data_IF_742079619414
#
_entry.id   IF_742079619414
#
_cell.length_a   1.000
_cell.length_b   1.000
_cell.length_c   1.000
_cell.angle_alpha   90.00
_cell.angle_beta   90.00
_cell.angle_gamma   90.00
#
_symmetry.space_group_name_H-M   'P 1'
#
loop_
_entity.id
_entity.type
_entity.pdbx_description
1 polymer ?
#
# COMPACT_ATOMS: atom_id res chain seq x y z
N UNK A 1 4.38 47.34 -65.74
CA UNK A 1 3.39 46.59 -64.93
C UNK A 1 3.72 45.13 -64.63
N UNK A 2 4.64 44.71 -63.98
CA UNK A 2 5.06 43.60 -63.17
C UNK A 2 4.77 43.43 -61.72
N UNK A 3 5.01 44.45 -61.10
CA UNK A 3 5.26 44.11 -59.54
C UNK A 3 4.25 44.56 -59.04
N UNK A 4 3.04 44.34 -59.12
CA UNK A 4 1.49 44.80 -58.25
C UNK A 4 1.61 43.58 -57.88
N UNK A 5 1.27 42.29 -59.35
CA UNK A 5 0.88 41.03 -58.95
C UNK A 5 1.84 39.94 -58.14
N UNK A 6 3.12 40.36 -57.85
CA UNK A 6 3.56 39.13 -56.82
C UNK A 6 3.54 39.62 -55.08
N UNK A 7 2.72 40.72 -54.54
CA UNK A 7 2.24 41.40 -53.69
C UNK A 7 0.47 40.30 -53.35
N UNK A 8 -0.10 40.45 -54.45
CA UNK A 8 -1.11 39.76 -54.08
C UNK A 8 -1.05 38.34 -54.05
N UNK A 9 -0.24 37.74 -54.67
CA UNK A 9 0.10 36.04 -54.66
C UNK A 9 0.42 35.78 -53.11
N UNK A 10 1.20 36.61 -52.66
CA UNK A 10 1.77 36.53 -51.16
C UNK A 10 1.12 36.65 -50.29
N UNK A 11 0.27 37.41 -49.95
CA UNK A 11 -0.77 37.85 -49.06
C UNK A 11 -2.02 36.63 -49.32
N UNK A 12 -2.22 35.95 -50.63
CA UNK A 12 -3.31 35.21 -51.03
C UNK A 12 -3.12 33.90 -50.22
N UNK A 13 -1.45 33.90 -50.13
CA UNK A 13 -0.52 32.34 -49.64
C UNK A 13 -0.22 32.79 -48.37
N UNK A 14 -0.30 33.29 -47.53
CA UNK A 14 -0.23 34.08 -46.29
C UNK A 14 -2.12 33.65 -45.16
N UNK A 15 -2.76 34.17 -46.04
CA UNK A 15 -3.91 33.80 -45.45
C UNK A 15 -5.12 32.31 -45.60
N UNK A 16 -4.02 31.19 -46.27
CA UNK A 16 -4.59 29.87 -46.83
C UNK A 16 -3.45 29.57 -45.69
N UNK A 17 -2.33 29.73 -45.25
CA UNK A 17 -1.75 29.28 -44.36
C UNK A 17 -2.19 29.22 -42.91
N UNK A 18 -2.68 30.65 -42.69
CA UNK A 18 -3.78 30.83 -40.93
C UNK A 18 -4.77 30.47 -40.91
N UNK A 19 -5.35 29.81 -41.62
CA UNK A 19 -6.91 28.84 -41.72
C UNK A 19 -6.29 27.65 -41.78
N UNK A 20 -5.19 27.18 -42.28
CA UNK A 20 -4.89 25.33 -41.93
C UNK A 20 -4.65 25.55 -40.14
N UNK A 21 -4.22 26.31 -39.60
CA UNK A 21 -3.54 26.36 -38.55
C UNK A 21 -4.25 25.98 -37.10
N UNK A 22 -5.99 25.81 -37.48
CA UNK A 22 -6.77 26.13 -36.36
C UNK A 22 -7.67 24.23 -36.49
N UNK A 23 -7.28 23.82 -36.91
CA UNK A 23 -7.20 22.44 -36.56
C UNK A 23 -6.57 21.29 -36.07
N UNK A 24 -6.12 22.19 -34.61
CA UNK A 24 -5.27 20.98 -33.59
C UNK A 24 -5.74 21.36 -32.33
N UNK A 25 -7.02 22.11 -32.02
CA UNK A 25 -6.83 21.91 -30.44
C UNK A 25 -7.32 20.49 -30.26
N UNK A 26 -6.01 19.69 -29.86
CA UNK A 26 -6.09 18.87 -29.29
C UNK A 26 -7.67 18.73 -28.34
N UNK A 27 -8.74 17.89 -28.63
CA UNK A 27 -9.85 17.58 -27.67
C UNK A 27 -9.31 16.86 -26.14
N UNK A 28 -8.90 18.32 -24.89
CA UNK A 28 -8.93 17.56 -23.57
C UNK A 28 -10.06 17.38 -23.49
N UNK A 29 -10.77 16.37 -23.95
CA UNK A 29 -12.33 15.66 -23.28
C UNK A 29 -11.63 15.07 -21.64
N UNK A 30 -12.44 15.79 -21.18
CA UNK A 30 -12.39 16.45 -19.86
C UNK A 30 -13.34 14.44 -19.57
N UNK A 31 -12.90 13.42 -19.70
CA UNK A 31 -13.31 12.16 -19.12
C UNK A 31 -13.62 12.40 -17.53
N UNK A 32 -14.53 12.39 -17.05
CA UNK A 32 -14.70 12.50 -15.36
C UNK A 32 -13.71 10.74 -15.65
N UNK A 33 -12.38 10.51 -14.97
CA UNK A 33 -12.13 9.42 -14.69
C UNK A 33 -12.36 8.80 -14.20
N UNK A 34 -13.32 7.71 -14.65
CA UNK A 34 -14.17 6.59 -13.73
C UNK A 34 -13.41 5.70 -12.81
N UNK A 35 -13.56 6.01 -11.34
CA UNK A 35 -12.99 5.36 -10.29
C UNK A 35 -12.66 3.56 -11.70
N UNK A 36 -11.40 3.54 -10.83
CA UNK A 36 -11.85 1.80 -11.29
C UNK A 36 -12.08 0.63 -10.55
N UNK A 37 -12.74 0.17 -11.07
CA UNK A 37 -13.14 -1.57 -10.02
C UNK A 37 -11.26 -1.81 -9.34
N UNK A 38 -11.73 -2.44 -8.10
CA UNK A 38 -10.46 -2.92 -7.43
C UNK A 38 -10.53 -4.09 -6.46
N UNK A 39 -9.87 -5.06 -6.84
CA UNK A 39 -10.43 -6.21 -6.11
C UNK A 39 -8.82 -6.59 -5.16
N UNK A 40 -8.99 -6.34 -3.87
CA UNK A 40 -7.93 -6.87 -3.13
C UNK A 40 -7.84 -8.27 -2.65
N UNK A 41 -6.90 -9.06 -3.08
CA UNK A 41 -6.95 -10.46 -2.87
C UNK A 41 -5.97 -10.41 -1.61
N UNK A 42 -6.54 -11.59 -0.83
CA UNK A 42 -5.85 -12.17 0.63
C UNK A 42 -4.33 -12.61 0.40
N UNK A 43 -3.74 -11.43 0.99
CA UNK A 43 -2.15 -11.74 1.05
C UNK A 43 -1.80 -13.08 1.89
N UNK A 44 -0.26 -13.58 1.26
CA UNK A 44 0.19 -14.67 1.47
C UNK A 44 0.67 -14.45 2.93
N UNK A 45 0.34 -15.39 3.83
CA UNK A 45 1.68 -15.20 5.18
C UNK A 45 2.09 -15.99 5.13
N UNK A 46 4.04 -15.57 5.67
CA UNK A 46 5.21 -15.71 5.86
C UNK A 46 5.34 -15.90 7.17
N UNK A 47 5.70 -16.66 7.86
CA UNK A 47 5.97 -16.72 9.35
C UNK A 47 4.68 -16.37 10.18
N UNK A 48 3.29 -15.91 9.52
CA UNK A 48 2.29 -15.49 10.44
C UNK A 48 1.33 -16.36 10.03
N UNK A 49 0.49 -16.20 11.26
CA UNK A 49 -0.87 -16.72 11.14
C UNK A 49 -2.04 -16.31 10.11
N UNK A 50 -3.01 -17.05 9.69
CA UNK A 50 -3.26 -16.34 9.06
C UNK A 50 -4.59 -16.10 9.26
N UNK A 51 -4.92 -15.16 10.42
CA UNK A 51 -5.95 -14.51 11.62
C UNK A 51 -5.39 -13.26 11.16
N UNK A 52 -3.97 -13.28 11.60
CA UNK A 52 -3.07 -11.90 11.65
C UNK A 52 -3.16 -11.43 10.16
N UNK A 53 -3.04 -12.43 8.82
CA UNK A 53 -2.73 -11.81 7.79
C UNK A 53 -4.30 -11.61 7.18
N UNK A 54 -5.41 -12.25 7.65
CA UNK A 54 -6.64 -11.61 7.74
C UNK A 54 -6.53 -10.18 8.06
N UNK A 55 -6.63 -9.80 9.53
CA UNK A 55 -6.71 -8.56 10.37
C UNK A 55 -5.91 -7.45 9.09
N UNK A 56 -4.96 -7.94 9.15
CA UNK A 56 -4.03 -6.79 8.09
C UNK A 56 -4.44 -6.54 7.12
N UNK A 57 -5.02 -7.62 6.22
CA UNK A 57 -5.50 -7.50 5.13
C UNK A 57 -6.94 -6.67 4.94
N UNK A 58 -7.80 -6.96 6.12
CA UNK A 58 -8.83 -6.06 6.23
C UNK A 58 -8.77 -4.77 6.75
N UNK A 59 -7.25 -4.20 7.29
CA UNK A 59 -7.06 -2.91 7.62
C UNK A 59 -6.77 -2.31 6.48
N UNK A 60 -5.93 -3.10 5.55
CA UNK A 60 -5.52 -2.14 4.18
C UNK A 60 -7.25 -2.21 3.56
N UNK A 61 -8.01 -2.94 3.19
CA UNK A 61 -9.38 -2.98 2.69
C UNK A 61 -9.99 -2.01 3.05
N UNK A 62 -9.95 -1.49 4.57
CA UNK A 62 -10.44 -0.62 5.19
C UNK A 62 -10.09 1.26 4.80
N UNK A 63 -8.64 0.91 4.98
CA UNK A 63 -8.07 2.19 4.34
C UNK A 63 -7.94 2.44 2.93
N UNK A 64 -8.35 1.69 1.81
CA UNK A 64 -8.20 1.66 0.25
C UNK A 64 -9.50 2.34 0.31
N UNK A 65 -10.67 2.25 0.92
CA UNK A 65 -12.12 2.68 0.82
C UNK A 65 -11.80 3.51 1.31
N UNK A 66 -11.47 4.13 2.39
CA UNK A 66 -11.05 5.33 2.62
C UNK A 66 -10.32 6.23 1.45
N UNK A 67 -9.02 6.25 0.86
CA UNK A 67 -8.79 6.79 -0.46
C UNK A 67 -10.09 7.24 -0.92
N UNK A 68 -11.12 6.69 -1.62
CA UNK A 68 -11.87 7.02 -2.40
C UNK A 68 -11.54 7.01 -3.79
N UNK A 69 -10.26 6.22 -3.95
CA UNK A 69 -9.66 6.13 -5.17
C UNK A 69 -10.24 4.85 -6.17
N UNK A 70 -10.78 4.39 -5.42
CA UNK A 70 -11.14 3.09 -6.06
C UNK A 70 -12.87 2.90 -5.97
N UNK A 71 -13.32 2.12 -6.81
CA UNK A 71 -14.75 0.88 -6.59
C UNK A 71 -14.20 -0.46 -6.20
N UNK A 72 -14.09 -0.77 -4.21
CA UNK A 72 -13.55 -2.38 -4.25
C UNK A 72 -15.03 -2.87 -4.40
N UNK A 73 -14.65 -4.42 -5.23
CA UNK A 73 -15.06 -5.56 -5.43
C UNK A 73 -14.86 -6.00 -4.34
N UNK A 74 -16.39 -6.61 -3.43
CA UNK A 74 -15.79 -7.92 -2.40
C UNK A 74 -15.60 -8.56 -2.41
N UNK A 75 -15.12 -9.95 -2.15
CA UNK A 75 -14.54 -11.10 -2.31
C UNK A 75 -15.93 -12.04 -1.88
N UNK A 76 -16.64 -11.65 -1.56
CA UNK A 76 -18.23 -12.23 -1.30
C UNK A 76 -18.93 -12.48 -3.56
N UNK A 77 -18.59 -11.11 -3.94
CA UNK A 77 -18.77 -11.12 -5.00
C UNK A 77 -18.56 -11.72 -6.24
N UNK A 78 -16.86 -11.58 -5.71
CA UNK A 78 -15.77 -12.66 -6.65
C UNK A 78 -15.87 -14.13 -6.63
N UNK A 79 -16.42 -14.55 -5.34
CA UNK A 79 -16.77 -15.90 -5.20
C UNK A 79 -17.78 -16.42 -5.78
N UNK A 80 -19.20 -15.27 -5.75
CA UNK A 80 -20.07 -15.70 -6.39
C UNK A 80 -19.99 -16.10 -8.04
N UNK A 81 -19.26 -15.15 -8.61
CA UNK A 81 -18.86 -15.39 -9.86
C UNK A 81 -18.22 -16.29 -10.39
N UNK A 82 -17.48 -16.69 -9.62
CA UNK A 82 -16.38 -17.93 -9.99
C UNK A 82 -17.21 -18.82 -9.49
N UNK A 83 -18.15 -19.01 -9.38
CA UNK A 83 -18.73 -20.57 -8.83
C UNK A 83 -19.82 -20.94 -10.00
N UNK A 84 -20.54 -19.61 -10.36
CA UNK A 84 -20.84 -19.64 -11.67
C UNK A 84 -20.46 -20.26 -12.57
N UNK A 85 -19.32 -19.33 -12.88
CA UNK A 85 -18.45 -19.78 -13.99
C UNK A 85 -17.74 -21.19 -13.45
N UNK A 86 -17.96 -22.15 -12.80
CA UNK A 86 -17.24 -23.55 -12.08
C UNK A 86 -15.70 -23.23 -12.33
N UNK A 87 -15.62 -21.66 -11.66
CA UNK A 87 -13.97 -21.78 -11.59
C UNK A 87 -13.44 -22.85 -10.50
N UNK A 88 -12.13 -23.18 -10.36
CA UNK A 88 -11.43 -24.30 -9.41
C UNK A 88 -10.56 -23.84 -8.61
N UNK A 89 -10.28 -22.46 -9.15
CA UNK A 89 -8.90 -22.06 -8.69
C UNK A 89 -9.22 -20.68 -7.92
N UNK A 90 -9.77 -20.75 -6.67
CA UNK A 90 -10.54 -19.68 -5.54
C UNK A 90 -9.05 -18.95 -4.83
N UNK A 91 -8.33 -19.60 -4.66
CA UNK A 91 -6.90 -19.54 -3.66
C UNK A 91 -6.13 -18.64 -4.72
N UNK A 92 -5.98 -17.43 -4.69
CA UNK A 92 -5.36 -16.66 -5.57
C UNK A 92 -4.68 -15.50 -4.98
N UNK A 93 -3.02 -15.66 -5.07
CA UNK A 93 -1.85 -15.02 -4.57
C UNK A 93 -1.24 -14.35 -5.15
N UNK A 94 -1.00 -15.03 -6.34
CA UNK A 94 -0.01 -14.26 -7.39
C UNK A 94 -0.82 -13.70 -8.66
N UNK A 95 -0.10 -12.68 -9.30
CA UNK A 95 -0.07 -11.61 -10.91
C UNK A 95 -1.33 -12.25 -11.58
N UNK A 96 -0.95 -13.49 -11.77
CA UNK A 96 -1.44 -14.27 -13.07
C UNK A 96 -2.27 -14.60 -12.69
N UNK A 97 -2.93 -15.61 -11.38
CA UNK A 97 -3.86 -15.69 -10.78
C UNK A 97 -5.01 -14.65 -10.77
N UNK A 98 -4.78 -13.09 -10.32
CA UNK A 98 -5.38 -12.15 -10.59
C UNK A 98 -5.84 -11.80 -11.62
N UNK A 99 -5.23 -11.76 -12.99
CA UNK A 99 -5.36 -11.11 -14.20
C UNK A 99 -6.60 -12.46 -14.60
N UNK A 100 -5.99 -13.64 -14.48
CA UNK A 100 -7.48 -14.22 -14.85
C UNK A 100 -8.77 -14.59 -14.33
N UNK A 101 -8.43 -14.61 -13.23
CA UNK A 101 -10.07 -13.80 -12.23
C UNK A 101 -10.44 -12.37 -13.06
N UNK A 102 -9.92 -11.46 -13.06
CA UNK A 102 -10.15 -10.56 -13.26
C UNK A 102 -10.77 -10.12 -14.78
N UNK A 103 -10.38 -10.70 -15.70
CA UNK A 103 -11.09 -11.11 -16.96
C UNK A 103 -12.28 -11.83 -16.50
N UNK A 104 -12.49 -12.84 -15.89
CA UNK A 104 -13.59 -13.36 -15.57
C UNK A 104 -14.79 -13.00 -15.07
N UNK A 105 -14.31 -12.17 -14.24
CA UNK A 105 -15.26 -11.35 -13.09
C UNK A 105 -15.47 -9.37 -13.58
N UNK A 106 -14.52 -9.18 -14.55
CA UNK A 106 -14.65 -7.74 -14.98
C UNK A 106 -14.23 -6.56 -14.56
N UNK A 107 -13.30 -6.77 -12.75
CA UNK A 107 -12.59 -5.72 -12.04
C UNK A 107 -11.18 -5.00 -12.98
N UNK A 108 -11.51 -4.29 -12.98
CA UNK A 108 -9.90 -3.36 -13.43
C UNK A 108 -8.68 -3.72 -12.88
N UNK A 109 -8.54 -3.53 -11.62
CA UNK A 109 -7.33 -3.78 -10.43
C UNK A 109 -7.10 -4.51 -9.86
N UNK A 110 -6.04 -5.18 -9.50
CA UNK A 110 -6.07 -5.82 -8.20
C UNK A 110 -5.24 -5.81 -8.15
N UNK A 111 -5.22 -6.01 -6.41
CA UNK A 111 -4.05 -5.84 -5.45
C UNK A 111 -3.52 -7.45 -4.98
N UNK A 112 -2.25 -7.63 -5.03
CA UNK A 112 -1.67 -9.20 -4.44
C UNK A 112 -0.31 -8.72 -3.56
N UNK A 113 -0.44 -9.38 -2.38
CA UNK A 113 0.48 -9.30 -1.97
C UNK A 113 1.31 -10.73 -0.91
N UNK A 114 1.67 -9.68 0.38
CA UNK A 114 2.48 -10.87 0.94
C UNK A 114 3.08 -10.14 2.25
N UNK A 115 2.25 -10.29 3.62
CA UNK A 115 3.14 -10.32 4.55
C UNK A 115 4.51 -11.41 5.33
N UNK A 116 5.19 -10.74 5.44
CA UNK A 116 6.85 -12.26 5.79
C UNK A 116 7.39 -11.36 7.26
N UNK A 117 7.03 -12.14 8.37
CA UNK A 117 7.76 -12.06 9.47
C UNK A 117 8.61 -13.07 10.18
N UNK A 118 10.00 -12.67 10.34
CA UNK A 118 10.79 -13.25 10.66
C UNK A 118 11.60 -12.57 12.32
N UNK A 119 11.55 -13.28 12.77
CA UNK A 119 11.18 -13.00 14.13
C UNK A 119 10.73 -11.45 14.78
N UNK A 120 11.24 -10.55 15.09
CA UNK A 120 10.46 -9.13 14.94
C UNK A 120 10.16 -8.65 14.39
N UNK A 121 10.64 -8.77 12.71
CA UNK A 121 11.09 -7.91 11.62
C UNK A 121 9.51 -8.59 11.06
N UNK A 122 8.68 -7.37 10.56
CA UNK A 122 7.35 -7.33 10.00
C UNK A 122 7.37 -6.49 8.16
N UNK A 123 7.53 -7.58 7.28
CA UNK A 123 7.61 -7.05 5.85
C UNK A 123 6.01 -6.80 5.57
N UNK A 124 5.63 -6.17 5.09
CA UNK A 124 4.17 -5.89 4.28
C UNK A 124 4.94 -5.82 2.59
N UNK A 125 4.52 -6.45 1.64
CA UNK A 125 4.80 -5.95 0.05
C UNK A 125 3.60 -6.19 -0.46
N UNK A 126 3.43 -5.45 -1.27
CA UNK A 126 2.36 -5.52 -2.76
C UNK A 126 2.15 -5.20 -3.61
N UNK A 127 1.51 -5.27 -4.71
CA UNK A 127 1.58 -4.68 -6.39
C UNK A 127 -0.22 -4.81 -6.45
N UNK A 128 -0.27 -3.86 -6.91
CA UNK A 128 -1.13 -2.74 -7.80
C UNK A 128 -0.77 -3.43 -9.60
N UNK A 129 -1.70 -4.85 -10.10
CA UNK A 129 -1.52 -5.20 -11.31
C UNK A 129 -3.12 -4.48 -12.00
N UNK A 130 -2.46 -4.04 -13.37
CA UNK A 130 -3.74 -3.84 -14.33
C UNK A 130 -4.37 -4.55 -15.23
N UNK A 131 -5.47 -5.01 -14.76
CA UNK A 131 -5.82 -6.45 -15.34
C UNK A 131 -6.08 -6.62 -16.89
N UNK A 132 -6.37 -5.26 -17.28
CA UNK A 132 -6.29 -5.01 -18.83
C UNK A 132 -4.96 -5.29 -19.32
N UNK A 133 -3.84 -4.59 -19.33
CA UNK A 133 -2.58 -4.37 -19.48
C UNK A 133 -1.73 -5.44 -19.21
N UNK A 134 -2.10 -6.33 -18.10
CA UNK A 134 -1.70 -7.46 -17.78
C UNK A 134 0.03 -6.93 -16.75
N UNK A 135 0.27 -6.01 -16.37
CA UNK A 135 1.29 -5.53 -15.91
C UNK A 135 1.08 -5.08 -14.94
N UNK A 136 1.86 -4.76 -13.53
CA UNK A 136 2.22 -4.53 -12.47
C UNK A 136 2.64 -3.25 -12.61
N UNK A 137 1.53 -2.07 -12.11
CA UNK A 137 1.60 -0.56 -12.02
C UNK A 137 2.18 0.03 -11.26
N UNK A 138 1.84 -0.77 -10.07
CA UNK A 138 2.87 0.31 -8.83
C UNK A 138 2.93 -1.19 -8.36
N UNK A 139 4.25 -0.87 -7.18
CA UNK A 139 4.88 -2.00 -5.80
C UNK A 139 4.92 -1.03 -4.71
N UNK A 140 4.45 -1.78 -3.37
CA UNK A 140 4.50 -0.71 -2.46
C UNK A 140 5.25 -1.77 -1.44
N UNK A 141 6.52 -1.42 -0.96
CA UNK A 141 6.98 -2.67 0.21
C UNK A 141 7.00 -1.70 1.58
N UNK A 142 7.01 -2.15 3.03
CA UNK A 142 7.42 -1.29 3.89
C UNK A 142 8.01 -2.68 4.84
N UNK A 143 8.58 -2.56 6.01
CA UNK A 143 9.14 -3.06 7.09
C UNK A 143 9.11 -2.62 8.23
N UNK A 144 9.01 -2.97 9.29
CA UNK A 144 8.89 -2.64 10.65
C UNK A 144 9.43 -3.77 11.53
N UNK A 145 9.84 -3.07 12.77
CA UNK A 145 10.76 -4.08 13.30
C UNK A 145 10.41 -3.95 14.99
N UNK A 146 9.14 -4.30 15.53
CA UNK A 146 8.64 -4.62 16.51
C UNK A 146 7.60 -5.41 17.07
N UNK A 147 6.55 -4.91 18.12
CA UNK A 147 5.26 -5.99 18.06
C UNK A 147 4.51 -5.71 16.99
N UNK A 148 3.65 -6.92 16.30
CA UNK A 148 3.24 -7.13 15.59
C UNK A 148 2.03 -6.15 15.23
N UNK A 149 1.71 -5.56 16.51
CA UNK A 149 0.23 -4.31 16.17
C UNK A 149 1.11 -3.18 16.00
N UNK A 150 2.12 -2.58 16.03
CA UNK A 150 3.19 -1.36 15.28
C UNK A 150 2.73 -1.57 14.16
N UNK A 151 2.36 -2.73 13.10
CA UNK A 151 2.77 -2.39 11.54
C UNK A 151 1.61 -2.00 10.58
N UNK A 152 0.21 -1.94 11.80
CA UNK A 152 -0.86 -0.95 11.34
C UNK A 152 -0.76 0.04 10.27
N UNK A 153 0.44 1.35 10.80
CA UNK A 153 0.05 2.09 10.63
C UNK A 153 0.58 2.48 8.83
N UNK A 154 1.97 1.26 8.74
CA UNK A 154 2.40 1.17 7.80
C UNK A 154 1.64 0.54 6.54
N UNK A 155 0.70 -0.55 6.95
CA UNK A 155 -0.12 -0.93 6.23
C UNK A 155 -1.15 0.15 5.81
N UNK A 156 -1.59 1.14 6.61
CA UNK A 156 -2.42 2.05 5.68
C UNK A 156 -1.48 2.86 4.70
N UNK A 157 -0.49 2.96 5.16
CA UNK A 157 0.23 4.49 4.15
C UNK A 157 0.36 3.57 3.03
N UNK A 158 1.10 2.42 3.07
CA UNK A 158 0.68 1.43 1.81
C UNK A 158 -0.87 1.50 0.74
N UNK A 159 -2.10 1.67 1.42
CA UNK A 159 -3.44 1.71 0.95
C UNK A 159 -3.02 2.98 0.15
N UNK A 160 -2.87 4.79 1.04
CA UNK A 160 -2.21 5.61 0.41
C UNK A 160 -1.45 5.84 -0.78
N UNK A 161 -0.62 5.01 -0.80
CA UNK A 161 0.53 4.76 -2.19
C UNK A 161 -0.21 3.91 -2.99
N UNK A 162 -0.59 2.95 -2.80
CA UNK A 162 -1.61 2.38 -4.01
C UNK A 162 -2.26 3.03 -5.11
N UNK A 163 -3.24 3.98 -4.14
CA UNK A 163 -3.82 5.83 -4.48
C UNK A 163 -3.53 6.00 -5.11
N UNK A 164 -2.03 6.21 -5.38
CA UNK A 164 -1.28 7.35 -5.31
C UNK A 164 -1.59 9.09 -4.69
N UNK A 165 -1.72 8.93 -3.71
CA UNK A 165 -2.16 10.08 -2.47
C UNK A 165 -1.21 10.03 -1.53
N UNK A 166 -0.74 10.74 -0.86
CA UNK A 166 -0.26 10.88 0.64
C UNK A 166 -1.35 10.77 1.68
N UNK A 167 -0.52 9.92 2.58
CA UNK A 167 -1.30 9.56 3.41
C UNK A 167 -1.66 10.38 4.48
N UNK A 168 -2.84 10.60 5.33
CA UNK A 168 -3.09 11.32 6.55
C UNK A 168 -2.02 11.78 7.34
N UNK A 169 -1.90 12.88 7.93
CA UNK A 169 -0.29 13.40 8.88
C UNK A 169 -1.37 12.49 10.63
N UNK A 170 -1.98 12.27 10.29
CA UNK A 170 -2.21 11.54 11.75
C UNK A 170 -1.57 9.85 11.94
N UNK A 171 -1.66 9.32 10.91
CA UNK A 171 -1.27 8.30 10.46
C UNK A 171 0.71 7.92 10.39
N UNK A 172 0.97 9.12 9.56
CA UNK A 172 2.76 9.60 9.62
C UNK A 172 3.15 9.76 11.17
N UNK A 173 2.32 10.54 11.85
CA UNK A 173 2.77 10.86 12.89
C UNK A 173 2.69 9.63 13.83
N UNK A 174 1.88 8.44 13.48
CA UNK A 174 1.25 7.77 14.18
C UNK A 174 2.95 6.72 13.99
N UNK A 175 3.79 6.37 12.49
CA UNK A 175 4.47 6.03 12.48
C UNK A 175 6.00 6.43 13.53
N UNK A 176 6.02 7.67 13.34
CA UNK A 176 6.94 8.18 13.81
C UNK A 176 6.78 8.19 16.04
N UNK A 177 5.92 8.45 16.22
CA UNK A 177 5.43 7.61 18.13
C UNK A 177 5.84 5.97 17.98
N UNK A 178 5.30 5.13 17.02
CA UNK A 178 5.76 3.64 17.07
C UNK A 178 7.40 3.71 16.81
N UNK A 179 8.06 4.40 16.16
CA UNK A 179 9.65 4.49 16.11
C UNK A 179 10.24 5.28 17.19
N UNK A 180 9.80 5.90 17.85
CA UNK A 180 10.20 6.92 19.45
C UNK A 180 10.20 5.64 20.45
N UNK A 181 8.91 5.29 20.73
CA UNK A 181 8.55 4.23 21.80
C UNK A 181 9.47 2.75 20.93
N UNK A 182 9.49 2.05 20.10
CA UNK A 182 10.39 1.28 20.38
C UNK A 182 11.94 1.48 20.17
N UNK A 183 12.67 2.38 20.04
CA UNK A 183 14.13 3.24 20.09
C UNK A 183 13.89 2.99 22.43
N UNK A 184 13.32 3.47 22.89
CA UNK A 184 12.91 4.04 24.08
C UNK A 184 12.84 2.71 24.90
N UNK A 185 11.88 1.68 23.99
CA UNK A 185 11.82 0.25 24.47
C UNK A 185 13.28 -0.39 24.72
N UNK A 186 13.88 -0.21 23.62
CA UNK A 186 15.25 -0.42 23.28
C UNK A 186 16.35 -0.18 24.46
N UNK A 187 16.05 0.65 24.40
CA UNK A 187 17.14 1.65 25.78
C UNK A 187 16.91 1.17 26.99
N UNK A 188 15.65 1.17 27.48
CA UNK A 188 15.60 0.22 28.87
C UNK A 188 15.58 -0.96 29.02
N UNK A 189 15.49 -1.65 28.05
CA UNK A 189 15.98 -3.04 28.01
C UNK A 189 17.51 -3.57 27.85
N UNK A 190 18.30 -2.29 27.41
CA UNK A 190 19.54 -2.46 27.96
C UNK A 190 20.19 -1.78 29.38
N UNK A 191 19.71 -0.93 29.08
CA UNK A 191 19.62 -0.20 30.98
C UNK A 191 19.11 -1.67 31.98
N UNK A 192 18.35 -2.36 31.35
CA UNK A 192 18.04 -3.58 32.10
C UNK A 192 18.96 -4.54 32.28
N UNK A 193 19.43 -4.83 31.10
CA UNK A 193 20.65 -5.44 30.80
C UNK A 193 21.54 -5.23 32.11
N UNK A 194 22.35 -3.86 31.69
CA UNK A 194 23.50 -3.96 32.51
C UNK A 194 23.22 -3.57 33.86
N UNK A 195 22.19 -3.48 34.51
CA UNK A 195 21.76 -3.27 36.04
C UNK A 195 21.29 -4.32 36.39
N UNK A 196 21.13 -5.49 35.27
CA UNK A 196 21.05 -6.65 36.37
C UNK A 196 21.97 -7.62 36.86
N UNK A 197 23.30 -7.47 36.89
CA UNK A 197 24.31 -7.80 37.86
C UNK A 197 24.69 -7.14 38.77
N UNK A 198 24.01 -5.97 38.98
CA UNK A 198 24.53 -4.96 40.41
C UNK A 198 22.60 -5.49 41.06
N UNK A 199 22.01 -5.94 40.66
CA UNK A 199 20.67 -6.17 41.02
C UNK A 199 20.44 -7.26 41.79
N UNK A 200 21.24 -8.87 40.68
CA UNK A 200 21.44 -9.93 41.55
C UNK A 200 22.39 -9.84 42.56
N UNK A 201 23.73 -9.08 42.29
CA UNK A 201 24.43 -9.07 44.06
C UNK A 201 23.46 -8.29 44.75
N UNK A 202 23.56 -7.36 44.67
CA UNK A 202 22.48 -6.18 45.40
C UNK A 202 21.32 -7.30 46.48
N UNK A 203 20.93 -7.78 45.38
CA UNK A 203 20.01 -9.29 46.51
C UNK A 203 20.57 -10.32 47.09
N UNK A 204 21.51 -11.01 46.13
CA UNK A 204 22.77 -11.40 47.07
C UNK A 204 23.46 -10.86 48.47
N UNK A 205 23.47 -9.67 48.18
CA UNK A 205 24.03 -9.50 50.17
C UNK A 205 23.11 -9.08 51.03
N UNK A 206 21.75 -9.01 50.75
CA UNK A 206 20.45 -9.03 51.38
C UNK A 206 20.42 -10.28 52.21
N UNK A 207 20.85 -11.54 51.20
CA UNK A 207 20.54 -12.98 52.66
C UNK A 207 22.02 -12.49 53.24
N UNK A 208 22.90 -11.95 53.35
CA UNK A 208 23.99 -11.77 54.12
C UNK A 208 23.60 -10.67 55.08
N UNK A 209 23.22 -9.87 55.46
CA UNK A 209 22.77 -8.74 56.11
C UNK A 209 21.73 -9.11 57.75
N UNK A 210 22.50 -9.29 58.84
CA UNK A 210 22.14 -10.01 60.25
C UNK A 210 20.79 -8.99 60.02
N UNK A 211 19.37 -10.00 60.16
CA UNK A 211 18.24 -9.25 60.88
C UNK A 211 18.32 -8.64 62.12
N UNK A 212 17.90 -7.05 62.39
CA UNK A 212 18.35 -6.46 63.53
C UNK A 212 17.21 -7.12 64.08
N UNK A 213 17.14 -7.83 65.16
CA UNK A 213 16.11 -8.08 66.34
C UNK A 213 16.28 -6.97 67.34
N UNK A 214 15.37 -5.84 67.22
CA UNK A 214 14.67 -5.34 67.91
C UNK A 214 14.08 -5.67 68.94
N UNK A 215 15.20 -5.00 70.12
CA UNK A 215 14.22 -5.03 71.70
C UNK A 215 13.20 -4.06 71.57
#
# INVERSE_FOLDING_TARGET
MPIYIRGAIFKIFIIQIALLSIVNTQTKQTRYDAKPTLALFTFEGNGMNDEDVALYTGYLNLELHQTKSFILVEKIQINELLREKEYDKMDCKTADCAIEIGKLVGFKKAIVGSFSLVADTCTIKGSLIGIESKEVEKTAERTYVGDLEGINPFVQIMAWEFAGLDAPKDIFNAVEIVDEVDEKKSIWRWINWAIKPFNYIANRVRDFLPSQSSE
#
